data_IF_949077288836
#
_entry.id   IF_949077288836
#
_cell.length_a   1.000
_cell.length_b   1.000
_cell.length_c   1.000
_cell.angle_alpha   90.00
_cell.angle_beta   90.00
_cell.angle_gamma   90.00
#
_symmetry.space_group_name_H-M   'P 1'
#
loop_
_entity.id
_entity.type
_entity.pdbx_description
1 polymer ?
#
# COMPACT_ATOMS: atom_id res chain seq x y z
N UNK A 1 -30.99 -0.55 -55.62
CA UNK A 1 -30.36 -1.78 -55.56
C UNK A 1 -29.99 -2.09 -54.43
N UNK A 2 -30.21 -3.15 -53.85
CA UNK A 2 -29.89 -4.45 -53.91
C UNK A 2 -28.23 -4.31 -52.89
N UNK A 3 -28.12 -4.95 -51.86
CA UNK A 3 -28.28 -6.15 -50.91
C UNK A 3 -27.17 -6.42 -50.28
N UNK A 4 -27.34 -6.66 -49.28
CA UNK A 4 -26.50 -7.71 -48.33
C UNK A 4 -25.31 -6.78 -47.33
N UNK A 5 -25.08 -7.51 -46.20
CA UNK A 5 -24.64 -8.68 -45.96
C UNK A 5 -24.67 -9.00 -44.40
N UNK A 6 -25.49 -10.10 -43.97
CA UNK A 6 -25.73 -10.37 -42.79
C UNK A 6 -24.86 -11.38 -42.44
N UNK A 7 -23.21 -11.17 -41.79
CA UNK A 7 -22.32 -12.02 -41.33
C UNK A 7 -22.30 -12.05 -39.65
N UNK A 8 -22.52 -13.17 -39.21
CA UNK A 8 -23.09 -14.20 -37.88
C UNK A 8 -21.68 -13.50 -37.37
N UNK A 9 -22.27 -12.49 -35.86
CA UNK A 9 -21.06 -12.69 -34.84
C UNK A 9 -21.19 -14.11 -33.58
N UNK A 10 -19.66 -14.80 -34.51
CA UNK A 10 -19.30 -16.20 -33.56
C UNK A 10 -18.66 -15.89 -32.70
N UNK A 11 -18.77 -16.38 -31.36
CA UNK A 11 -18.39 -16.61 -29.77
C UNK A 11 -16.29 -16.14 -30.22
N UNK A 12 -16.39 -14.77 -29.21
CA UNK A 12 -15.34 -15.15 -28.06
C UNK A 12 -13.81 -15.15 -28.26
N UNK A 13 -13.23 -14.09 -27.64
CA UNK A 13 -11.66 -14.68 -27.07
C UNK A 13 -11.26 -13.22 -26.36
N UNK A 14 -11.38 -13.69 -24.88
CA UNK A 14 -10.68 -12.49 -24.18
C UNK A 14 -9.51 -12.56 -24.33
N UNK A 15 -8.78 -11.95 -25.49
CA UNK A 15 -7.81 -10.82 -25.47
C UNK A 15 -7.47 -9.80 -25.21
N UNK A 16 -6.82 -10.01 -23.81
CA UNK A 16 -6.46 -9.09 -22.97
C UNK A 16 -5.53 -8.02 -23.58
N UNK A 17 -5.24 -7.58 -24.63
CA UNK A 17 -4.62 -6.90 -24.96
C UNK A 17 -4.34 -5.22 -24.28
N UNK A 18 -3.60 -5.64 -23.69
CA UNK A 18 -3.02 -3.69 -22.66
C UNK A 18 -1.95 -3.97 -21.50
N UNK A 19 -1.34 -3.39 -21.50
CA UNK A 19 -0.21 -3.12 -20.96
C UNK A 19 -0.99 -2.51 -19.19
N UNK A 20 -0.08 -3.14 -18.26
CA UNK A 20 -1.06 -2.64 -16.42
C UNK A 20 -1.24 -1.10 -16.40
N UNK A 21 -0.41 -0.56 -17.49
CA UNK A 21 -0.24 1.19 -16.53
C UNK A 21 -0.43 1.93 -18.20
N UNK A 22 -0.96 1.50 -19.11
CA UNK A 22 -1.85 2.13 -20.09
C UNK A 22 -3.02 2.89 -19.72
N UNK A 23 -2.85 4.13 -19.35
CA UNK A 23 -4.24 5.22 -18.78
C UNK A 23 -5.03 5.12 -19.63
N UNK A 24 -5.36 4.47 -20.90
CA UNK A 24 -6.52 4.52 -21.67
C UNK A 24 -7.38 2.72 -21.39
N UNK A 25 -6.64 1.91 -20.74
CA UNK A 25 -7.48 0.93 -20.48
C UNK A 25 -8.23 0.82 -19.84
N UNK A 26 -9.90 1.26 -19.57
CA UNK A 26 -10.88 1.24 -19.27
C UNK A 26 -10.55 0.18 -17.97
N UNK A 27 -10.02 0.62 -16.61
CA UNK A 27 -10.01 -0.35 -15.76
C UNK A 27 -11.61 0.09 -15.14
N UNK A 28 -12.37 -0.97 -15.34
CA UNK A 28 -13.65 -0.48 -14.14
C UNK A 28 -13.00 0.83 -13.22
N UNK A 29 -13.91 1.77 -13.20
CA UNK A 29 -13.21 2.80 -12.23
C UNK A 29 -14.09 2.65 -10.82
N UNK A 30 -13.62 2.42 -9.95
CA UNK A 30 -14.43 2.70 -8.56
C UNK A 30 -14.58 3.84 -8.05
N UNK A 31 -14.13 4.86 -8.77
CA UNK A 31 -14.28 6.48 -8.82
C UNK A 31 -14.71 6.65 -9.80
N UNK A 32 -16.27 7.13 -10.11
CA UNK A 32 -17.06 7.82 -11.04
C UNK A 32 -16.28 8.55 -11.91
N UNK A 33 -16.81 9.20 -13.17
CA UNK A 33 -16.02 9.67 -14.16
C UNK A 33 -15.51 10.80 -13.64
N UNK A 34 -14.09 11.25 -13.70
CA UNK A 34 -12.97 11.80 -13.61
C UNK A 34 -13.79 12.70 -14.75
N UNK A 35 -13.59 13.89 -14.78
CA UNK A 35 -13.64 15.05 -16.21
C UNK A 35 -12.04 15.43 -16.40
N UNK A 36 -12.01 15.71 -17.73
CA UNK A 36 -10.61 16.11 -18.57
C UNK A 36 -9.97 17.57 -17.93
N UNK A 37 -9.33 17.49 -16.63
CA UNK A 37 -8.73 18.90 -15.72
C UNK A 37 -8.90 18.59 -14.44
N UNK A 38 -9.75 17.64 -13.80
CA UNK A 38 -10.34 17.38 -12.73
C UNK A 38 -9.23 16.94 -11.84
N UNK A 39 -8.79 18.01 -10.31
CA UNK A 39 -7.87 17.01 -9.80
C UNK A 39 -8.25 15.76 -9.43
N UNK A 40 -7.70 14.90 -9.07
CA UNK A 40 -7.86 13.31 -8.55
C UNK A 40 -8.35 13.65 -7.07
N UNK A 41 -9.41 13.60 -6.34
CA UNK A 41 -10.17 13.80 -4.87
C UNK A 41 -8.95 13.27 -4.14
N UNK A 42 -8.06 14.10 -3.44
CA UNK A 42 -7.42 13.54 -2.14
C UNK A 42 -8.37 12.48 -0.93
N UNK A 43 -7.91 11.42 -0.45
CA UNK A 43 -8.32 11.41 0.63
C UNK A 43 -7.79 11.81 1.74
N UNK A 44 -8.45 11.89 2.57
CA UNK A 44 -8.41 13.12 4.07
C UNK A 44 -7.26 11.60 4.13
N UNK A 45 -6.38 12.63 5.23
CA UNK A 45 -5.30 11.60 5.82
C UNK A 45 -6.08 10.85 7.03
N UNK A 46 -5.70 9.36 7.42
CA UNK A 46 -6.41 9.33 8.11
C UNK A 46 -5.76 9.55 9.38
N UNK A 47 -6.73 9.53 10.62
CA UNK A 47 -6.79 10.21 12.05
C UNK A 47 -5.47 9.22 12.67
N UNK A 48 -4.14 10.11 13.58
CA UNK A 48 -3.51 9.20 14.39
C UNK A 48 -3.17 10.05 15.17
N UNK A 49 -2.81 9.79 16.81
CA UNK A 49 -3.11 9.99 17.77
C UNK A 49 -1.50 11.07 18.36
N UNK A 50 -1.44 12.35 17.74
CA UNK A 50 0.01 12.88 18.06
C UNK A 50 0.37 12.86 19.19
N UNK A 51 1.56 12.80 19.21
CA UNK A 51 2.11 12.22 20.85
C UNK A 51 3.01 13.52 21.35
N UNK A 52 3.61 14.06 20.06
CA UNK A 52 4.58 15.70 20.15
C UNK A 52 5.83 14.78 20.58
N UNK A 53 6.24 13.83 20.88
CA UNK A 53 7.41 13.24 21.17
C UNK A 53 7.60 11.90 21.24
N UNK A 54 8.72 11.64 20.18
CA UNK A 54 8.72 9.77 20.10
C UNK A 54 8.62 9.08 21.32
N UNK A 55 9.16 9.71 22.43
CA UNK A 55 9.22 9.09 23.69
C UNK A 55 8.13 8.87 24.68
N UNK A 56 7.11 9.95 23.97
CA UNK A 56 5.37 10.28 24.66
C UNK A 56 4.94 8.81 24.12
N UNK A 57 5.19 9.14 22.38
CA UNK A 57 4.42 8.01 21.34
C UNK A 57 4.46 6.58 21.99
N UNK A 58 6.01 6.16 22.74
CA UNK A 58 6.39 4.84 22.52
C UNK A 58 5.51 4.49 23.90
N UNK A 59 5.83 5.26 25.01
CA UNK A 59 5.06 5.45 26.21
C UNK A 59 3.30 4.86 26.46
N UNK A 60 3.05 5.69 25.52
CA UNK A 60 1.52 6.07 25.72
C UNK A 60 0.67 4.75 25.12
N UNK A 61 1.28 4.23 23.31
CA UNK A 61 1.09 3.21 22.53
C UNK A 61 1.63 1.98 22.59
N UNK A 62 2.82 2.24 22.96
CA UNK A 62 4.15 1.00 22.83
C UNK A 62 5.06 0.50 21.48
N UNK A 63 5.97 0.27 21.94
CA UNK A 63 6.90 -0.11 20.44
C UNK A 63 6.22 -1.04 19.46
N UNK A 64 5.07 -2.05 19.79
CA UNK A 64 4.66 -2.55 18.80
C UNK A 64 3.56 -1.98 18.52
N UNK A 65 2.94 -1.31 18.60
CA UNK A 65 1.54 -0.68 18.36
C UNK A 65 1.99 -0.07 17.78
N UNK A 66 3.08 1.20 18.23
CA UNK A 66 3.55 2.38 17.44
C UNK A 66 4.55 1.94 16.00
N UNK A 67 5.43 0.78 15.87
CA UNK A 67 5.50 0.45 14.78
C UNK A 67 5.32 -0.32 13.90
N UNK A 68 4.09 -1.04 14.29
CA UNK A 68 3.08 -2.29 13.37
C UNK A 68 1.79 -1.23 12.80
N UNK A 69 0.84 -0.57 13.88
CA UNK A 69 -0.34 -0.43 13.30
C UNK A 69 -0.35 1.37 13.00
N UNK A 70 1.15 1.74 12.87
CA UNK A 70 1.39 3.24 12.93
C UNK A 70 0.30 4.33 13.66
N UNK A 71 0.02 4.08 15.05
CA UNK A 71 -0.84 4.95 16.02
C UNK A 71 -0.80 6.02 15.96
N UNK A 72 0.41 6.56 15.62
CA UNK A 72 0.53 8.19 15.76
C UNK A 72 2.20 8.35 15.02
N UNK A 73 2.58 9.49 14.69
CA UNK A 73 3.32 10.07 13.85
C UNK A 73 5.11 9.59 13.64
N UNK A 74 5.19 8.81 15.03
CA UNK A 74 6.80 8.10 14.90
C UNK A 74 6.91 6.40 14.38
N UNK A 75 5.82 5.84 13.82
CA UNK A 75 6.05 4.51 12.67
C UNK A 75 7.52 4.15 12.36
N UNK A 76 7.56 5.14 11.16
CA UNK A 76 9.49 4.89 10.94
C UNK A 76 10.64 4.98 11.73
N UNK A 77 10.04 5.84 13.14
CA UNK A 77 11.58 5.97 14.35
C UNK A 77 11.10 4.70 14.90
N UNK A 78 9.89 4.28 15.17
CA UNK A 78 9.67 3.08 15.99
C UNK A 78 9.85 1.85 15.42
N UNK A 79 9.93 1.76 14.05
CA UNK A 79 10.60 0.68 13.12
C UNK A 79 11.70 0.77 13.37
N UNK A 80 12.39 1.47 13.14
CA UNK A 80 14.27 1.38 13.38
C UNK A 80 14.77 0.88 14.61
N UNK A 81 13.82 1.67 15.56
CA UNK A 81 14.26 1.39 16.93
C UNK A 81 14.15 -0.23 16.90
N UNK A 82 12.86 -1.18 16.75
CA UNK A 82 12.33 -2.04 16.84
C UNK A 82 13.18 -3.53 16.04
N UNK A 83 13.79 -2.60 14.79
CA UNK A 83 14.96 -3.44 13.94
C UNK A 83 16.32 -3.87 14.50
N UNK A 84 16.17 -2.74 15.34
CA UNK A 84 17.95 -2.60 16.23
C UNK A 84 17.82 -3.50 17.17
N UNK A 85 16.92 -3.26 17.81
CA UNK A 85 16.50 -4.72 19.19
C UNK A 85 16.48 -5.75 18.53
N UNK A 86 15.82 -7.00 17.50
CA UNK A 86 15.62 -7.85 16.89
C UNK A 86 17.11 -8.20 16.71
N UNK A 87 17.74 -7.32 15.92
CA UNK A 87 18.84 -7.89 15.22
C UNK A 87 20.15 -8.21 16.13
N UNK A 88 20.26 -7.26 17.04
CA UNK A 88 20.84 -7.12 18.51
C UNK A 88 20.67 -8.40 18.85
N UNK A 89 19.33 -9.19 19.46
CA UNK A 89 19.25 -9.92 20.25
C UNK A 89 19.57 -11.08 19.29
N UNK A 90 19.14 -11.60 18.16
CA UNK A 90 19.21 -12.32 17.23
C UNK A 90 21.05 -12.86 16.86
N UNK A 91 21.53 -11.38 16.78
CA UNK A 91 22.78 -11.58 16.46
C UNK A 91 23.68 -11.88 17.49
N UNK A 92 23.61 -11.73 18.60
CA UNK A 92 24.05 -12.22 20.14
C UNK A 92 23.31 -13.62 20.17
N UNK A 93 22.40 -14.09 19.96
CA UNK A 93 21.58 -15.13 20.07
C UNK A 93 22.69 -16.20 19.34
N UNK A 94 22.97 -15.75 18.17
CA UNK A 94 23.93 -16.14 16.72
C UNK A 94 25.80 -16.31 17.83
N UNK A 95 25.71 -15.40 18.38
CA UNK A 95 27.06 -15.47 18.72
C UNK A 95 27.22 -16.22 20.18
N UNK A 96 26.32 -16.31 20.74
CA UNK A 96 26.46 -17.13 22.06
C UNK A 96 26.30 -18.32 21.58
N UNK A 97 25.85 -18.82 20.46
CA UNK A 97 26.12 -20.35 20.00
C UNK A 97 27.01 -20.62 19.22
N UNK A 98 28.10 -19.79 18.67
CA UNK A 98 28.98 -20.24 18.65
C UNK A 98 30.61 -20.13 19.11
N UNK A 99 29.97 -20.00 20.99
CA UNK A 99 31.09 -19.88 21.74
C UNK A 99 30.66 -20.91 22.69
N UNK A 100 29.71 -21.73 22.76
CA UNK A 100 29.08 -22.85 23.12
C UNK A 100 30.09 -24.21 22.12
#
# INVERSE_FOLDING_TARGET
MVMGNRRKKILVSHNLYGKPYDPIARHTTMAGELRKGERIPRRPLPDFAESGTLSAGLKRDGIVKTALEDSNEYGPHSMILLLMVVASITGGILLAFRYI
#
